data_IF_404056586262
#
_entry.id   IF_404056586262
#
_cell.length_a   1.000
_cell.length_b   1.000
_cell.length_c   1.000
_cell.angle_alpha   90.00
_cell.angle_beta   90.00
_cell.angle_gamma   90.00
#
_symmetry.space_group_name_H-M   'P 1'
#
loop_
_entity.id
_entity.type
_entity.pdbx_description
1 polymer ?
#
# COMPACT_ATOMS: atom_id res chain seq x y z
N UNK A 1 -21.18 7.30 -3.67
CA UNK A 1 -20.89 6.31 -4.93
C UNK A 1 -20.58 5.36 -3.75
N UNK A 2 -21.50 4.12 -3.91
CA UNK A 2 -21.08 3.13 -2.94
C UNK A 2 -19.67 2.77 -2.71
N UNK A 3 -18.99 3.03 -1.75
CA UNK A 3 -17.81 2.02 -1.14
C UNK A 3 -17.84 0.46 -1.61
N UNK A 4 -17.06 -0.24 -1.70
CA UNK A 4 -17.02 -1.75 -1.77
C UNK A 4 -17.22 -2.39 -0.94
N UNK A 5 -18.23 -3.12 -0.57
CA UNK A 5 -18.98 -3.62 0.88
C UNK A 5 -17.51 -4.77 1.33
N UNK A 6 -17.17 -4.63 2.36
CA UNK A 6 -16.57 -5.48 3.34
C UNK A 6 -16.53 -7.19 2.46
N UNK A 7 -17.93 -7.70 2.48
CA UNK A 7 -18.15 -8.80 1.96
C UNK A 7 -17.69 -9.25 0.19
N UNK A 8 -17.79 -7.87 -0.29
CA UNK A 8 -17.16 -7.78 -1.90
C UNK A 8 -15.31 -7.95 -1.66
N UNK A 9 -15.10 -7.37 -1.07
CA UNK A 9 -13.37 -6.88 -0.69
C UNK A 9 -12.86 -8.47 0.18
N UNK A 10 -13.70 -9.18 0.47
CA UNK A 10 -13.44 -10.52 1.29
C UNK A 10 -13.21 -11.68 -0.44
N UNK A 11 -14.50 -11.57 -0.82
CA UNK A 11 -14.26 -12.04 -2.40
C UNK A 11 -12.96 -11.85 -2.73
N UNK A 12 -12.71 -10.38 -3.40
CA UNK A 12 -11.63 -10.44 -4.01
C UNK A 12 -10.05 -10.90 -3.29
N UNK A 13 -10.10 -11.35 -2.33
CA UNK A 13 -9.16 -11.93 -1.65
C UNK A 13 -8.80 -13.26 -1.77
N UNK A 14 -9.89 -13.88 -1.71
CA UNK A 14 -10.76 -15.44 -2.08
C UNK A 14 -10.03 -16.15 -3.06
N UNK A 15 -10.38 -15.24 -4.25
CA UNK A 15 -10.08 -16.13 -5.93
C UNK A 15 -9.38 -14.29 -7.03
N UNK A 16 -8.88 -13.75 -6.38
CA UNK A 16 -8.25 -12.66 -7.32
C UNK A 16 -7.10 -12.00 -7.41
N UNK A 17 -7.08 -11.62 -6.00
CA UNK A 17 -6.14 -10.83 -6.05
C UNK A 17 -4.49 -11.35 -5.38
N UNK A 18 -4.80 -12.45 -4.79
CA UNK A 18 -3.45 -12.76 -4.17
C UNK A 18 -1.64 -12.86 -5.55
N UNK A 19 -2.67 -13.66 -6.02
CA UNK A 19 -1.38 -13.89 -7.39
C UNK A 19 -0.88 -12.47 -8.09
N UNK A 20 -2.01 -11.76 -8.14
CA UNK A 20 -1.67 -9.91 -8.51
C UNK A 20 -1.19 -9.05 -7.82
N UNK A 21 -1.41 -9.17 -6.40
CA UNK A 21 -0.19 -8.95 -5.50
C UNK A 21 1.09 -9.48 -5.41
N UNK A 22 1.08 -10.77 -5.51
CA UNK A 22 2.39 -11.54 -5.39
C UNK A 22 3.24 -10.93 -6.91
N UNK A 23 2.68 -11.06 -7.73
CA UNK A 23 3.33 -11.42 -9.04
C UNK A 23 3.20 -10.09 -10.00
N UNK A 24 2.39 -9.18 -9.80
CA UNK A 24 1.87 -8.10 -10.38
C UNK A 24 3.21 -6.98 -10.39
N UNK A 25 3.34 -6.67 -11.27
CA UNK A 25 4.77 -5.57 -12.12
C UNK A 25 4.55 -4.66 -10.68
N UNK A 26 3.66 -3.84 -10.64
CA UNK A 26 2.94 -2.75 -10.24
C UNK A 26 3.32 -2.57 -8.63
N UNK A 27 2.77 -3.88 -7.69
CA UNK A 27 2.42 -4.28 -6.17
C UNK A 27 3.75 -4.42 -6.46
N UNK A 28 4.88 -5.44 -6.88
CA UNK A 28 6.29 -5.91 -6.87
C UNK A 28 7.22 -4.52 -6.56
N UNK A 29 6.44 -3.36 -7.52
CA UNK A 29 7.74 -1.96 -7.11
C UNK A 29 7.47 -1.16 -5.98
N UNK A 30 5.83 -1.42 -5.97
CA UNK A 30 5.19 -0.49 -4.23
C UNK A 30 6.33 -1.22 -3.36
N UNK A 31 6.40 -2.75 -3.31
CA UNK A 31 7.06 -3.35 -1.52
C UNK A 31 8.74 -2.84 -1.95
N UNK A 32 9.35 -2.74 -3.29
CA UNK A 32 10.78 -2.41 -3.89
C UNK A 32 11.01 -1.14 -3.08
N UNK A 33 9.90 0.03 -3.63
CA UNK A 33 10.07 1.34 -3.06
C UNK A 33 10.55 1.50 -1.48
N UNK A 34 9.33 1.28 -1.03
CA UNK A 34 8.79 0.79 0.28
C UNK A 34 9.72 0.57 1.44
N UNK A 35 10.91 -1.04 0.69
CA UNK A 35 12.11 -1.26 1.12
C UNK A 35 13.02 -0.13 1.38
N UNK A 36 13.54 0.25 -0.14
CA UNK A 36 14.07 1.26 -0.17
C UNK A 36 14.15 2.18 0.33
N UNK A 37 13.00 2.77 0.50
CA UNK A 37 12.65 4.28 1.89
C UNK A 37 13.22 3.82 3.06
N UNK A 38 12.73 2.44 3.71
CA UNK A 38 13.06 2.55 4.91
C UNK A 38 14.29 1.34 5.40
N UNK A 39 15.02 1.11 4.34
CA UNK A 39 16.19 0.53 4.34
C UNK A 39 17.48 1.47 5.35
N UNK A 40 17.05 2.34 5.66
CA UNK A 40 18.15 3.66 6.04
C UNK A 40 17.74 3.89 7.48
N UNK A 41 16.95 3.66 7.63
CA UNK A 41 15.94 3.72 9.12
C UNK A 41 16.33 2.60 10.27
N UNK A 42 15.99 2.91 11.69
CA UNK A 42 15.98 1.93 12.56
C UNK A 42 14.96 2.09 13.19
N UNK A 43 14.14 0.62 12.76
CA UNK A 43 12.86 -0.07 13.51
C UNK A 43 12.73 -1.75 13.89
N UNK A 44 12.36 -1.85 14.75
CA UNK A 44 12.11 -3.08 15.46
C UNK A 44 10.75 -3.80 15.37
N UNK A 45 9.87 -2.95 15.78
CA UNK A 45 8.33 -3.30 15.38
C UNK A 45 7.57 -2.91 13.84
N UNK A 46 7.19 -3.38 12.76
CA UNK A 46 6.23 -2.86 11.74
C UNK A 46 4.85 -3.23 11.77
N UNK A 47 3.95 -2.43 11.71
CA UNK A 47 2.65 -2.52 11.71
C UNK A 47 2.37 -1.82 10.11
N UNK A 48 2.06 -3.08 9.38
CA UNK A 48 1.17 -2.58 8.18
C UNK A 48 0.02 -2.70 8.20
N UNK A 49 -0.86 -1.62 7.27
CA UNK A 49 -2.00 -1.46 7.29
C UNK A 49 -2.47 -1.81 6.55
N UNK A 50 -3.68 -2.44 6.35
CA UNK A 50 -4.13 -2.61 4.97
C UNK A 50 -3.23 -3.85 4.48
N UNK A 51 -2.33 -4.49 5.20
CA UNK A 51 -1.78 -5.88 4.84
C UNK A 51 -2.18 -6.75 4.06
N UNK A 52 -3.41 -6.89 3.65
CA UNK A 52 -3.66 -8.00 2.72
C UNK A 52 -3.24 -9.07 3.21
N UNK A 53 -2.41 -9.93 2.03
CA UNK A 53 -2.36 -11.36 2.37
C UNK A 53 -0.33 -11.77 2.91
N UNK A 54 0.08 -10.31 3.26
CA UNK A 54 1.07 -10.77 3.82
C UNK A 54 2.41 -10.46 3.08
N UNK A 55 2.32 -10.13 1.89
CA UNK A 55 3.44 -10.28 0.66
C UNK A 55 4.50 -9.10 1.45
N UNK A 56 4.07 -7.98 1.85
CA UNK A 56 5.19 -6.88 2.33
C UNK A 56 5.87 -6.98 3.42
N UNK A 57 5.14 -7.76 4.78
CA UNK A 57 5.69 -8.32 5.34
C UNK A 57 6.52 -9.80 5.51
N UNK A 58 6.31 -10.22 4.85
CA UNK A 58 7.36 -11.83 3.82
C UNK A 58 8.57 -11.15 3.76
N UNK A 59 8.54 -9.98 2.97
CA UNK A 59 9.57 -9.70 1.93
C UNK A 59 10.25 -8.60 3.36
N UNK A 60 9.83 -8.08 3.94
CA UNK A 60 10.31 -7.45 4.87
C UNK A 60 11.07 -7.82 6.35
N UNK A 61 10.58 -9.18 6.66
CA UNK A 61 11.08 -10.39 7.26
C UNK A 61 12.40 -11.26 6.87
N UNK A 62 12.37 -10.92 5.40
CA UNK A 62 13.41 -11.84 4.96
C UNK A 62 14.91 -10.81 4.76
N UNK A 63 14.55 -9.99 4.69
CA UNK A 63 15.58 -8.26 4.93
C UNK A 63 15.77 -8.21 6.16
N UNK A 64 14.73 -7.97 6.81
CA UNK A 64 15.34 -7.71 8.52
C UNK A 64 14.64 -8.59 9.44
N UNK A 65 15.65 -9.85 9.71
CA UNK A 65 15.15 -10.66 10.14
C UNK A 65 14.74 -10.81 11.74
N UNK A 66 15.16 -9.15 12.01
CA UNK A 66 14.94 -8.57 13.83
C UNK A 66 13.66 -8.54 13.69
N UNK A 67 12.66 -7.98 12.96
CA UNK A 67 11.99 -6.94 12.83
C UNK A 67 10.47 -8.12 13.82
N UNK A 68 10.01 -7.31 14.19
CA UNK A 68 8.26 -7.99 14.80
C UNK A 68 7.70 -7.69 14.09
N UNK A 69 6.57 -8.46 13.17
CA UNK A 69 5.50 -7.84 12.15
C UNK A 69 4.28 -7.77 12.55
N UNK A 70 3.48 -7.01 12.48
CA UNK A 70 2.52 -7.05 12.75
C UNK A 70 1.45 -6.44 11.03
N UNK A 71 0.24 -6.50 11.36
CA UNK A 71 -0.71 -6.24 10.30
C UNK A 71 -2.07 -6.24 10.84
N UNK A 72 -3.07 -5.49 10.10
CA UNK A 72 -4.53 -5.00 10.10
C UNK A 72 -5.01 -5.41 8.71
N UNK A 73 -6.04 -5.24 8.59
CA UNK A 73 -6.60 -5.62 7.51
C UNK A 73 -8.10 -5.01 7.41
N UNK A 74 -9.45 -5.27 6.99
CA UNK A 74 -10.50 -5.25 6.64
C UNK A 74 -10.95 -6.57 6.71
N UNK A 75 -10.29 -6.79 5.90
CA UNK A 75 -10.53 -8.59 5.13
C UNK A 75 -10.27 -9.28 6.26
N UNK A 76 -11.08 -10.40 6.71
CA UNK A 76 -10.95 -11.45 7.23
C UNK A 76 -9.83 -12.65 6.33
N UNK A 77 -10.08 -12.45 5.29
CA UNK A 77 -9.69 -13.64 4.89
C UNK A 77 -8.40 -13.45 3.89
N UNK A 78 -7.93 -12.03 3.75
CA UNK A 78 -6.79 -11.28 3.62
C UNK A 78 -5.80 -11.56 4.98
N UNK A 79 -6.48 -11.44 6.35
CA UNK A 79 -5.74 -11.37 7.10
C UNK A 79 -5.26 -13.77 7.76
N UNK A 80 -6.23 -14.32 7.08
CA UNK A 80 -5.78 -15.43 7.33
C UNK A 80 -4.71 -15.73 6.57
N UNK A 81 -4.61 -15.61 5.19
CA UNK A 81 -3.65 -15.77 4.09
C UNK A 81 -2.18 -14.81 4.90
N UNK A 82 -1.89 -13.94 5.42
CA UNK A 82 -0.88 -13.34 6.34
C UNK A 82 -0.65 -14.10 7.20
N UNK A 83 -1.45 -14.46 8.00
CA UNK A 83 -1.10 -15.33 9.25
C UNK A 83 -0.62 -17.24 9.08
N UNK A 84 -0.77 -17.76 7.97
CA UNK A 84 -0.44 -18.38 7.22
C UNK A 84 0.95 -17.95 6.38
N UNK A 85 1.70 -16.92 5.68
CA UNK A 85 2.36 -16.32 5.17
C UNK A 85 3.45 -16.14 5.74
N UNK A 86 3.28 -14.96 7.14
CA UNK A 86 4.12 -14.89 8.36
C UNK A 86 4.58 -15.35 9.68
N UNK A 87 5.80 -15.56 9.32
CA UNK A 87 5.94 -16.47 10.28
C UNK A 87 6.26 -15.08 11.62
N UNK A 88 5.74 -15.76 12.80
CA UNK A 88 6.23 -15.04 14.02
C UNK A 88 4.93 -13.71 14.04
N UNK A 89 4.66 -13.66 13.15
CA UNK A 89 3.44 -12.17 12.99
C UNK A 89 2.08 -12.41 13.62
N UNK A 90 1.46 -10.83 14.24
CA UNK A 90 0.47 -10.50 14.60
C UNK A 90 -0.58 -10.10 13.63
N UNK A 91 -1.32 -10.61 13.34
CA UNK A 91 -2.47 -10.25 12.13
C UNK A 91 -3.99 -10.41 12.78
N UNK A 92 -4.61 -8.90 12.65
CA UNK A 92 -5.73 -8.88 12.88
C UNK A 92 -7.02 -8.24 12.03
N UNK A 93 -8.16 -8.71 12.28
CA UNK A 93 -9.23 -7.60 10.93
C UNK A 93 -9.49 -6.24 12.31
N UNK A 94 -9.50 -5.81 11.59
CA UNK A 94 -9.41 -4.16 11.70
C UNK A 94 -10.02 -3.19 10.96
N UNK A 95 -10.88 -2.58 10.86
CA UNK A 95 -11.08 -1.03 10.21
C UNK A 95 -10.60 0.24 11.17
N UNK A 96 -9.54 0.77 10.06
CA UNK A 96 -8.15 1.96 10.38
C UNK A 96 -9.59 3.06 10.24
N UNK A 97 -10.92 3.80 10.08
CA UNK A 97 -11.39 4.55 9.83
C UNK A 97 -12.21 4.39 11.66
N UNK A 98 -12.46 3.22 12.31
CA UNK A 98 -13.20 2.94 13.36
C UNK A 98 -12.37 2.92 14.85
N UNK A 99 -11.24 2.88 14.74
CA UNK A 99 -10.26 3.26 15.76
C UNK A 99 -8.59 2.91 15.01
N UNK A 100 -7.93 2.74 16.49
CA UNK A 100 -6.91 2.01 16.24
C UNK A 100 -6.38 0.94 17.19
N UNK A 101 -5.04 0.20 17.43
CA UNK A 101 -4.57 0.13 18.22
C UNK A 101 -4.03 0.46 19.36
N UNK A 102 -3.65 0.23 20.46
CA UNK A 102 -3.08 0.78 21.81
C UNK A 102 -1.62 1.03 21.89
N UNK A 103 -0.99 0.12 21.07
CA UNK A 103 0.33 -0.04 20.91
C UNK A 103 1.16 0.59 19.83
N UNK A 104 2.09 1.42 20.10
CA UNK A 104 3.06 2.15 18.84
C UNK A 104 3.85 1.11 18.68
N UNK A 105 4.08 1.23 17.38
CA UNK A 105 5.16 0.71 16.26
C UNK A 105 6.13 1.47 15.91
N UNK A 106 7.37 1.24 15.78
CA UNK A 106 8.37 1.73 15.84
C UNK A 106 8.24 2.15 13.87
N UNK A 107 8.11 1.45 13.26
CA UNK A 107 7.53 2.04 11.76
C UNK A 107 6.23 1.52 11.08
N UNK A 108 5.24 2.67 10.83
CA UNK A 108 3.80 2.16 10.14
C UNK A 108 4.06 2.29 8.90
N UNK A 109 3.33 1.32 8.05
CA UNK A 109 3.18 1.60 6.84
C UNK A 109 1.70 1.41 6.50
N UNK A 110 1.27 2.46 5.41
CA UNK A 110 0.14 2.48 4.86
C UNK A 110 0.16 2.32 3.30
N UNK A 111 -0.11 1.03 2.91
CA UNK A 111 -0.10 1.29 1.16
C UNK A 111 -1.21 1.11 0.45
N UNK A 112 -1.60 1.54 -0.50
CA UNK A 112 -2.98 1.73 -0.88
C UNK A 112 -3.67 1.20 -0.33
N UNK A 113 -4.51 1.94 0.36
CA UNK A 113 -5.47 2.00 1.67
C UNK A 113 -6.60 3.22 1.45
N UNK A 114 -5.58 4.21 1.70
CA UNK A 114 -6.20 5.80 2.35
C UNK A 114 -7.12 6.28 0.86
N UNK A 115 -6.83 5.77 -0.41
CA UNK A 115 -7.79 6.18 -1.45
C UNK A 115 -8.92 5.38 -1.92
N UNK A 116 -8.83 4.22 -1.02
CA UNK A 116 -9.83 3.49 -1.05
C UNK A 116 -11.19 4.29 0.47
N UNK A 117 -10.97 4.85 1.14
CA UNK A 117 -11.21 5.33 2.43
C UNK A 117 -11.86 6.64 2.29
N UNK A 118 -13.52 7.12 2.34
CA UNK A 118 -13.81 8.02 2.07
C UNK A 118 -14.33 9.65 3.11
N UNK A 119 -13.32 8.70 4.66
CA UNK A 119 -12.66 9.58 5.63
C UNK A 119 -11.27 9.17 6.00
N UNK A 120 -10.68 9.86 5.30
CA UNK A 120 -9.07 9.47 4.83
C UNK A 120 -8.27 10.49 6.14
N UNK A 121 -8.56 11.40 6.65
CA UNK A 121 -8.34 12.12 7.47
C UNK A 121 -8.59 11.43 9.43
N UNK A 122 -9.74 11.11 9.52
CA UNK A 122 -10.04 9.89 10.78
C UNK A 122 -9.00 8.94 10.59
N UNK A 123 -8.69 8.00 9.26
CA UNK A 123 -7.62 7.08 9.10
C UNK A 123 -6.01 7.46 9.75
N UNK A 124 -5.64 8.90 8.83
CA UNK A 124 -4.36 9.40 9.77
C UNK A 124 -4.41 9.66 11.01
N UNK A 125 -5.59 10.30 11.67
CA UNK A 125 -5.40 10.29 13.00
C UNK A 125 -5.36 8.86 13.91
N UNK A 126 -5.74 8.05 13.04
CA UNK A 126 -5.46 6.77 13.89
C UNK A 126 -4.29 6.46 13.61
N UNK A 127 -3.64 5.89 12.91
CA UNK A 127 -2.27 6.13 12.08
C UNK A 127 -1.28 6.69 13.09
N UNK A 128 -1.74 8.04 13.59
CA UNK A 128 -0.58 9.09 14.47
C UNK A 128 -0.87 8.15 15.80
N UNK A 129 -1.90 8.07 16.08
CA UNK A 129 -2.09 7.35 17.79
C UNK A 129 -0.90 6.00 17.78
N UNK A 130 -0.66 4.97 16.55
CA UNK A 130 -0.08 4.39 16.44
C UNK A 130 1.34 4.21 16.00
N UNK A 131 1.62 5.25 15.32
CA UNK A 131 3.24 5.57 15.35
C UNK A 131 4.09 6.16 16.18
N UNK A 132 5.38 5.47 16.42
CA UNK A 132 5.95 5.87 17.52
C UNK A 132 7.08 6.66 16.32
N UNK A 133 7.67 6.35 15.45
CA UNK A 133 8.95 6.68 14.73
C UNK A 133 8.85 7.38 13.77
N UNK A 134 8.32 6.46 12.51
CA UNK A 134 8.22 6.66 11.39
C UNK A 134 6.88 5.78 10.52
N UNK A 135 6.30 6.90 9.77
CA UNK A 135 5.17 6.72 9.09
C UNK A 135 5.57 6.70 6.98
N UNK A 136 5.06 5.32 7.02
CA UNK A 136 4.92 5.37 5.43
C UNK A 136 3.75 5.31 4.43
N UNK A 137 3.92 6.37 3.80
CA UNK A 137 2.29 6.00 3.26
C UNK A 137 2.28 5.76 1.68
N UNK A 138 1.95 5.41 0.80
CA UNK A 138 1.62 5.31 -0.88
C UNK A 138 0.30 5.32 -1.22
N UNK A 139 0.42 6.43 -1.87
CA UNK A 139 -1.00 6.26 -2.76
C UNK A 139 -1.10 7.04 -3.65
N UNK A 140 -2.26 6.81 -4.91
CA UNK A 140 -2.25 7.39 -6.43
C UNK A 140 -2.20 8.60 -6.09
N UNK A 141 -1.48 9.39 -7.14
CA UNK A 141 -1.95 11.05 -7.00
C UNK A 141 -2.47 11.17 -8.38
N UNK A 142 -2.91 12.07 -9.31
CA UNK A 142 -3.25 12.93 -10.59
C UNK A 142 -4.36 12.23 -10.78
N UNK A 143 -5.15 12.38 -12.18
CA UNK A 143 -5.97 11.86 -12.99
C UNK A 143 -6.32 10.53 -12.23
N UNK A 144 -7.73 10.28 -11.55
CA UNK A 144 -8.27 8.62 -11.48
C UNK A 144 -8.89 8.59 -12.89
N UNK A 145 -8.61 7.46 -12.82
CA UNK A 145 -9.04 6.01 -14.28
C UNK A 145 -10.25 5.40 -13.80
N UNK A 146 -10.67 5.02 -14.52
CA UNK A 146 -12.33 4.13 -14.43
C UNK A 146 -12.06 3.02 -13.98
N UNK A 147 -10.83 2.14 -14.13
CA UNK A 147 -10.63 1.15 -13.73
C UNK A 147 -10.13 1.00 -12.07
N UNK A 148 -9.74 2.41 -11.40
CA UNK A 148 -9.62 2.65 -10.29
C UNK A 148 -10.46 2.58 -9.58
N UNK A 149 -11.58 3.11 -10.30
CA UNK A 149 -12.59 3.35 -9.49
C UNK A 149 -13.77 1.92 -9.08
N UNK A 150 -13.46 1.12 -10.20
CA UNK A 150 -13.93 -0.47 -10.19
C UNK A 150 -12.87 -1.23 -9.10
N UNK A 151 -11.55 -0.69 -8.94
CA UNK A 151 -11.01 -1.11 -8.05
C UNK A 151 -11.63 -0.59 -6.41
N UNK A 152 -12.27 0.17 -6.35
CA UNK A 152 -12.43 0.75 -5.19
C UNK A 152 -12.23 2.47 -4.95
N UNK A 153 -11.06 2.65 -5.36
CA UNK A 153 -10.64 4.41 -5.24
C UNK A 153 -11.67 4.99 -5.08
N UNK A 154 -12.07 5.95 -4.07
CA UNK A 154 -12.84 6.96 -4.16
C UNK A 154 -12.02 8.54 -4.46
N UNK A 155 -11.01 8.36 -4.38
CA UNK A 155 -10.01 9.52 -4.88
C UNK A 155 -8.45 9.35 -5.19
N UNK A 156 -7.76 10.13 -6.22
CA UNK A 156 -6.65 10.06 -6.02
C UNK A 156 -6.15 11.37 -5.70
N UNK A 157 -4.98 11.60 -5.16
CA UNK A 157 -4.62 12.92 -4.30
C UNK A 157 -4.15 13.81 -5.74
N UNK A 158 -4.64 15.28 -5.31
CA UNK A 158 -4.01 16.33 -6.11
C UNK A 158 -2.51 16.48 -5.60
N UNK A 159 -1.34 16.98 -6.09
CA UNK A 159 -0.22 17.10 -6.03
C UNK A 159 -0.04 18.11 -4.53
N UNK A 160 0.48 17.26 -3.78
CA UNK A 160 0.35 17.97 -2.29
C UNK A 160 -0.44 17.69 -1.14
N UNK A 161 -1.42 17.46 -1.75
CA UNK A 161 -2.83 17.39 -1.28
C UNK A 161 -2.13 16.00 0.01
N UNK A 162 -1.79 14.92 0.06
CA UNK A 162 -1.46 14.09 0.42
C UNK A 162 -0.49 14.43 1.29
N UNK A 163 0.65 15.07 1.28
CA UNK A 163 2.10 15.43 2.61
C UNK A 163 0.92 16.59 3.72
N UNK A 164 -0.16 17.64 2.76
CA UNK A 164 -1.01 18.57 3.72
C UNK A 164 -1.80 18.19 4.73
N UNK A 165 -2.00 17.25 4.23
CA UNK A 165 -3.00 16.24 4.95
C UNK A 165 -2.71 15.32 6.28
N UNK A 166 -1.17 14.35 5.90
CA UNK A 166 -0.11 13.75 6.60
C UNK A 166 -0.04 14.93 8.09
N UNK A 167 0.63 15.97 7.36
CA UNK A 167 1.12 17.25 8.11
C UNK A 167 -0.08 17.35 9.68
N UNK A 168 -1.26 17.88 9.05
CA UNK A 168 -2.31 18.02 9.30
C UNK A 168 -2.64 17.12 10.74
N UNK A 169 -2.69 16.03 10.71
CA UNK A 169 -2.64 15.11 11.44
C UNK A 169 -1.35 14.99 12.21
N UNK A 170 -0.79 15.31 12.31
CA UNK A 170 0.25 15.88 13.12
C UNK A 170 1.57 14.95 12.71
N UNK A 171 2.20 14.57 11.91
CA UNK A 171 3.44 14.54 10.92
C UNK A 171 4.51 15.44 10.93
N UNK A 172 5.69 15.47 10.68
CA UNK A 172 6.12 16.20 10.04
C UNK A 172 7.40 15.46 8.71
N UNK A 173 6.91 15.91 7.33
CA UNK A 173 6.90 14.98 6.20
C UNK A 173 8.90 14.88 6.08
N UNK A 174 9.34 14.13 5.97
CA UNK A 174 10.99 14.26 5.96
C UNK A 174 11.32 14.04 4.37
N UNK A 175 10.28 12.94 3.36
CA UNK A 175 10.88 13.26 2.00
C UNK A 175 9.63 12.60 1.38
N UNK A 176 9.50 12.71 -0.13
CA UNK A 176 8.52 12.30 -1.05
C UNK A 176 8.96 11.56 -2.07
N UNK A 177 8.65 10.86 -2.38
CA UNK A 177 9.21 9.80 -3.75
C UNK A 177 7.68 9.88 -4.62
N UNK A 178 8.26 10.62 -5.69
CA UNK A 178 7.12 10.33 -6.95
C UNK A 178 7.44 9.33 -7.89
N UNK A 179 7.13 7.94 -7.97
CA UNK A 179 7.26 7.11 -8.73
C UNK A 179 6.38 6.84 -10.13
N UNK A 180 7.15 5.98 -11.26
CA UNK A 180 6.02 5.94 -12.56
C UNK A 180 5.99 6.16 -13.67
N UNK A 181 6.92 7.59 -13.93
CA UNK A 181 7.03 8.50 -15.51
C UNK A 181 7.96 7.57 -16.08
N UNK A 182 8.12 7.06 -17.48
CA UNK A 182 6.78 7.33 -18.38
C UNK A 182 6.05 6.24 -17.82
N UNK A 183 6.65 4.83 -18.15
CA UNK A 183 6.07 3.64 -18.33
C UNK A 183 5.57 3.00 -17.55
N UNK A 184 4.71 3.30 -16.19
CA UNK A 184 3.85 2.94 -15.33
C UNK A 184 3.15 4.28 -15.34
N UNK A 185 3.14 5.18 -15.41
CA UNK A 185 1.88 6.53 -15.65
C UNK A 185 2.91 7.16 -16.69
N UNK A 186 1.92 7.69 -17.39
CA UNK A 186 0.81 7.44 -17.86
C UNK A 186 0.57 6.07 -18.89
N UNK A 187 1.88 5.36 -19.38
CA UNK A 187 1.70 4.26 -20.67
C UNK A 187 0.73 3.21 -20.31
N UNK A 188 1.38 2.35 -18.71
CA UNK A 188 0.87 1.39 -18.58
C UNK A 188 -0.70 1.90 -17.99
N UNK A 189 -1.02 2.88 -17.38
CA UNK A 189 -2.32 2.74 -16.41
C UNK A 189 -3.34 3.38 -17.55
N UNK A 190 -3.00 4.44 -18.83
CA UNK A 190 -3.65 4.63 -19.82
C UNK A 190 -4.34 3.31 -20.92
N UNK A 191 -3.17 2.67 -20.87
CA UNK A 191 -3.62 0.92 -21.57
C UNK A 191 -4.32 -0.13 -20.75
N UNK A 192 -4.64 0.24 -19.18
CA UNK A 192 -5.45 -0.42 -18.95
C UNK A 192 -6.88 0.29 -18.90
N UNK A 193 -6.91 1.40 -18.98
CA UNK A 193 -8.46 2.25 -18.78
C UNK A 193 -8.85 2.04 -20.56
N UNK A 194 -8.21 1.64 -21.82
CA UNK A 194 -8.53 1.06 -22.95
C UNK A 194 -9.06 -0.36 -22.90
N UNK A 195 -8.25 -0.99 -22.21
CA UNK A 195 -7.94 -2.33 -22.43
C UNK A 195 -8.82 -3.40 -21.43
N UNK A 196 -9.07 -2.49 -20.36
CA UNK A 196 -9.88 -2.90 -19.23
C UNK A 196 -8.81 -3.86 -18.45
N UNK A 197 -8.95 -3.64 -16.75
CA UNK A 197 -8.19 -4.37 -15.63
C UNK A 197 -8.28 -6.19 -15.59
N UNK A 198 -9.13 -6.49 -16.18
CA UNK A 198 -9.30 -7.90 -16.76
C UNK A 198 -8.19 -8.67 -16.44
N UNK A 199 -7.06 -8.45 -17.14
CA UNK A 199 -5.98 -9.33 -17.60
C UNK A 199 -4.52 -8.97 -16.33
N UNK A 200 -5.16 -8.09 -15.26
CA UNK A 200 -4.08 -7.50 -13.91
C UNK A 200 -5.02 -9.32 -12.48
N UNK A 201 -5.54 -9.42 -12.63
CA UNK A 201 -6.50 -10.21 -11.62
C UNK A 201 -6.43 -11.88 -12.10
N UNK A 202 -6.89 -12.81 -10.74
CA UNK A 202 -6.47 -14.32 -11.06
C UNK A 202 -5.66 -14.46 -10.96
N UNK A 203 -5.88 -16.09 -11.24
CA UNK A 203 -4.13 -16.79 -11.46
C UNK A 203 -3.23 -16.46 -12.24
N UNK A 204 -2.18 -16.60 -11.97
CA UNK A 204 -1.07 -16.16 -12.76
C UNK A 204 -0.26 -17.22 -13.64
N UNK A 205 -1.23 -17.86 -14.76
CA UNK A 205 -0.38 -19.09 -15.30
C UNK A 205 1.57 -18.51 -15.57
N UNK A 206 2.22 -19.42 -16.31
CA UNK A 206 3.70 -19.78 -16.46
C UNK A 206 3.79 -18.37 -17.62
N UNK A 207 3.06 -18.06 -18.91
CA UNK A 207 2.99 -16.76 -19.76
C UNK A 207 2.67 -15.49 -18.89
N UNK A 208 1.73 -15.58 -18.35
CA UNK A 208 1.45 -14.02 -17.34
C UNK A 208 2.18 -13.87 -16.60
N UNK A 209 2.81 -14.52 -15.69
CA UNK A 209 4.16 -14.53 -14.82
C UNK A 209 5.44 -13.84 -15.71
N UNK A 210 5.51 -14.16 -17.03
CA UNK A 210 6.93 -13.81 -17.79
C UNK A 210 6.46 -12.42 -18.36
N UNK A 211 4.99 -12.29 -18.66
CA UNK A 211 4.88 -10.88 -19.13
C UNK A 211 4.81 -10.05 -18.25
N UNK A 212 4.42 -10.36 -17.12
CA UNK A 212 4.60 -9.42 -15.73
C UNK A 212 5.93 -9.17 -15.32
N UNK A 213 7.16 -9.97 -15.82
CA UNK A 213 8.48 -10.05 -15.40
C UNK A 213 8.76 -8.73 -16.12
N UNK A 214 9.02 -9.48 -17.49
CA UNK A 214 9.05 -8.13 -18.65
C UNK A 214 8.66 -6.69 -18.37
N UNK A 215 7.27 -6.45 -17.84
CA UNK A 215 6.37 -5.02 -17.11
C UNK A 215 7.71 -4.57 -16.05
N UNK A 216 7.93 -5.83 -15.43
CA UNK A 216 8.63 -5.42 -14.01
C UNK A 216 9.77 -4.91 -14.10
N UNK A 217 10.95 -5.42 -15.26
CA UNK A 217 12.02 -4.68 -15.79
C UNK A 217 11.73 -3.75 -16.55
N UNK A 218 10.62 -3.52 -17.28
CA UNK A 218 10.31 -2.14 -17.78
C UNK A 218 10.43 -0.77 -17.22
N UNK A 219 9.37 -1.16 -15.79
CA UNK A 219 9.12 -0.32 -14.77
C UNK A 219 10.47 0.10 -14.26
N UNK A 220 11.70 -0.50 -14.01
CA UNK A 220 12.86 -0.24 -13.25
C UNK A 220 12.87 0.85 -14.09
N UNK A 221 13.09 1.05 -15.50
CA UNK A 221 12.99 2.68 -16.24
C UNK A 221 12.55 3.85 -15.63
N UNK A 222 11.21 3.39 -14.95
CA UNK A 222 10.64 4.93 -14.19
C UNK A 222 10.80 5.89 -13.45
N UNK A 223 11.16 7.28 -13.60
CA UNK A 223 11.35 7.90 -12.32
C UNK A 223 10.99 7.98 -11.06
N UNK A 224 11.81 8.06 -10.02
CA UNK A 224 12.07 8.17 -9.12
C UNK A 224 11.35 9.66 -8.53
N UNK A 225 11.58 10.50 -9.44
CA UNK A 225 11.18 11.76 -8.86
C UNK A 225 10.06 12.39 -9.66
N UNK A 226 9.26 11.75 -10.65
CA UNK A 226 7.89 11.88 -11.35
C UNK A 226 6.83 11.10 -11.37
N UNK A 227 5.93 11.01 -11.36
CA UNK A 227 4.75 10.33 -11.55
C UNK A 227 3.78 10.19 -10.85
N UNK A 228 2.63 9.13 -11.10
CA UNK A 228 1.62 8.88 -10.46
C UNK A 228 1.61 8.26 -9.40
N UNK A 229 2.50 7.45 -8.51
CA UNK A 229 2.70 6.65 -7.21
C UNK A 229 3.38 7.92 -6.62
N UNK A 230 2.74 8.45 -5.60
CA UNK A 230 3.68 8.82 -4.54
C UNK A 230 3.81 8.05 -2.94
N UNK A 231 4.91 8.40 -2.43
CA UNK A 231 5.53 7.93 -1.19
C UNK A 231 5.41 9.00 -0.36
N UNK A 232 5.51 9.03 0.45
CA UNK A 232 5.77 9.81 1.69
C UNK A 232 6.18 9.25 2.94
N UNK A 233 7.56 9.95 3.32
CA UNK A 233 7.93 8.98 4.92
C UNK A 233 8.00 10.07 5.73
N UNK A 234 7.18 10.40 6.64
CA UNK A 234 6.94 11.12 8.30
C UNK A 234 7.36 10.38 9.52
N UNK A 235 7.51 11.66 9.88
CA UNK A 235 7.72 11.69 11.71
C UNK A 235 7.01 11.87 12.74
N UNK A 236 6.74 11.56 13.38
CA UNK A 236 5.49 12.11 14.31
C UNK A 236 6.03 13.57 14.80
N UNK A 237 5.03 14.63 14.99
CA UNK A 237 5.45 15.95 15.71
C UNK A 237 5.11 15.49 17.07
N UNK A 238 6.26 15.57 18.20
CA UNK A 238 6.17 15.29 19.81
C UNK A 238 5.05 16.65 19.95
N UNK A 239 4.45 15.97 20.69
CA UNK A 239 2.98 16.85 21.24
C UNK A 239 3.89 17.35 22.25
N UNK A 240 3.77 19.20 22.39
CA UNK A 240 4.31 20.30 23.03
C UNK A 240 3.66 20.14 24.60
#
# INVERSE_FOLDING_TARGET
>A
METISTAAYDRGWQSQWDDMKKYGPFSRHLRRIIQQIIRPLEFQSVLDVGCGQGSLMQELQAEFPRITPYGIDLSASAVELARERVSGGCFRVMDITKGSLDEKYDLVVCSEVLEHLPDDMTALQNLRKMTGKYLLISAPQGRMREFERQYGHVRNYAAGELTDKIERSGFAVESVVEWGFPFYSPLYRDFLEVTGSKGTTGEFGAVRKLISNAIYYLFLLNSSRRGDEIFVLAQPVASS
#
